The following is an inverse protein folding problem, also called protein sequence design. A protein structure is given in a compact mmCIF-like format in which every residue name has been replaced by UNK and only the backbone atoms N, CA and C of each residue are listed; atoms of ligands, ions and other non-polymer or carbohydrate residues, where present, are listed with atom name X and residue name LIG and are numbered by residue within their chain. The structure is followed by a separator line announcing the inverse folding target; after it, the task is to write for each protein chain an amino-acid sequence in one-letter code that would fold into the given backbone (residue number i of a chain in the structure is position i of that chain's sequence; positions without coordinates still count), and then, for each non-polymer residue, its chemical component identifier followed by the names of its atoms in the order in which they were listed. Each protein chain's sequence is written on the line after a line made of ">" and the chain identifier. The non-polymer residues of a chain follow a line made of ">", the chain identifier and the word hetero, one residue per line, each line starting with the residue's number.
data_IF_774649683763
#
_entry.id   IF_774649683763
#
_cell.length_a   1.000
_cell.length_b   1.000
_cell.length_c   1.000
_cell.angle_alpha   90.00
_cell.angle_beta   90.00
_cell.angle_gamma   90.00
#
_symmetry.space_group_name_H-M   'P 1'
#
loop_
_entity.id
_entity.type
_entity.pdbx_description
1 polymer ?
#
# COMPACT_ATOMS: atom_id res chain seq x y z
N UNK A 1 -41.62 6.79 8.36
CA UNK A 1 -40.16 6.32 8.08
C UNK A 1 -40.11 5.54 9.69
N UNK A 2 -40.28 4.00 9.22
CA UNK A 2 -39.78 2.65 10.24
C UNK A 2 -38.26 2.70 10.52
N UNK A 3 -38.16 2.68 11.46
CA UNK A 3 -36.58 1.75 12.32
C UNK A 3 -35.94 0.77 11.58
N UNK A 4 -36.75 0.04 10.86
CA UNK A 4 -36.28 -1.48 10.41
C UNK A 4 -35.90 -0.98 8.67
N UNK A 5 -36.28 0.54 8.12
CA UNK A 5 -35.90 1.07 6.76
C UNK A 5 -34.37 1.09 7.06
N UNK A 6 -33.95 1.53 8.23
CA UNK A 6 -32.50 1.79 8.03
C UNK A 6 -31.41 0.45 7.88
N UNK A 7 -32.14 -0.62 8.38
CA UNK A 7 -31.65 -2.02 8.33
C UNK A 7 -31.34 -2.30 6.75
N UNK A 8 -32.62 -1.87 6.43
CA UNK A 8 -32.20 -2.50 4.73
C UNK A 8 -31.27 -1.58 3.79
N UNK A 9 -31.34 -0.44 4.09
CA UNK A 9 -29.98 0.21 3.44
C UNK A 9 -28.76 0.37 3.83
N UNK A 10 -28.65 -0.42 5.29
CA UNK A 10 -27.27 -1.08 5.78
C UNK A 10 -27.01 -2.60 5.37
N UNK A 11 -27.77 -3.47 4.65
CA UNK A 11 -27.36 -4.59 4.50
C UNK A 11 -27.35 -4.33 2.95
N UNK A 12 -28.10 -3.09 1.78
CA UNK A 12 -27.81 -3.03 1.12
C UNK A 12 -26.75 -2.34 0.51
N UNK A 13 -25.59 -1.78 2.07
CA UNK A 13 -24.37 -0.78 1.66
C UNK A 13 -23.46 -1.73 1.79
N UNK A 14 -23.61 -3.06 2.92
CA UNK A 14 -22.72 -4.34 3.34
C UNK A 14 -22.79 -5.15 2.36
N UNK A 15 -23.33 -5.66 1.45
CA UNK A 15 -23.71 -6.49 0.41
C UNK A 15 -22.79 -6.83 -0.08
N UNK A 16 -22.52 -8.10 -0.87
CA UNK A 16 -21.38 -8.52 -1.74
C UNK A 16 -20.82 -7.64 -2.25
N UNK A 17 -21.91 -7.10 -3.37
CA UNK A 17 -21.39 -6.15 -4.55
C UNK A 17 -20.78 -4.70 -3.98
N UNK A 18 -20.20 -4.28 -3.05
CA UNK A 18 -19.96 -3.03 -2.66
C UNK A 18 -18.71 -3.40 -1.91
N UNK A 19 -18.00 -4.67 -2.35
CA UNK A 19 -16.43 -4.61 -2.28
C UNK A 19 -15.75 -4.49 -3.06
N UNK A 20 -14.77 -2.74 -3.42
CA UNK A 20 -14.44 -2.44 -3.85
C UNK A 20 -12.61 -2.55 -3.52
N UNK A 21 -12.90 -3.33 -2.64
CA UNK A 21 -11.51 -3.93 -1.92
C UNK A 21 -11.48 -5.21 -2.84
N UNK A 22 -11.10 -5.29 -4.18
CA UNK A 22 -10.53 -6.26 -4.50
C UNK A 22 -8.64 -6.71 -3.75
N UNK A 23 -8.41 -8.03 -3.39
CA UNK A 23 -6.96 -8.37 -2.49
C UNK A 23 -6.10 -7.38 -3.39
N UNK A 24 -5.25 -6.85 -2.68
CA UNK A 24 -4.46 -6.27 -3.99
C UNK A 24 -3.53 -7.37 -4.57
N UNK A 25 -3.38 -7.21 -5.83
CA UNK A 25 -3.31 -7.94 -6.83
C UNK A 25 -2.18 -7.38 -7.28
N UNK A 26 -1.30 -6.52 -6.73
CA UNK A 26 -0.11 -6.68 -7.53
C UNK A 26 0.57 -5.19 -8.38
N UNK A 27 0.62 -3.91 -7.93
CA UNK A 27 0.78 -3.31 -9.12
C UNK A 27 1.77 -3.61 -10.10
N UNK A 28 0.93 -2.23 -11.16
CA UNK A 28 1.86 -1.54 -12.32
C UNK A 28 2.86 -2.81 -13.41
N UNK A 29 2.33 -4.12 -13.70
CA UNK A 29 2.45 -4.31 -14.88
C UNK A 29 1.50 -4.04 -16.07
N UNK A 30 2.38 -2.49 -16.16
CA UNK A 30 1.24 -1.76 -17.36
C UNK A 30 2.20 -0.77 -18.51
N UNK A 31 2.97 -1.06 -18.02
CA UNK A 31 4.03 -0.24 -19.35
C UNK A 31 5.26 -1.08 -20.20
N UNK A 32 4.92 -2.21 -20.78
CA UNK A 32 4.51 -2.75 -22.59
C UNK A 32 3.48 -2.82 -22.66
N UNK A 33 2.72 -2.43 -23.32
CA UNK A 33 1.78 -2.29 -23.83
C UNK A 33 1.64 -4.12 -25.44
N UNK A 34 1.41 -5.17 -24.58
CA UNK A 34 1.30 -6.22 -25.36
C UNK A 34 0.14 -6.81 -25.59
N UNK A 35 -0.77 -6.81 -26.87
CA UNK A 35 -2.27 -6.45 -27.02
C UNK A 35 -2.73 -7.44 -26.31
N UNK A 36 -2.20 -8.72 -26.08
CA UNK A 36 -2.33 -10.08 -25.34
C UNK A 36 -2.00 -10.49 -24.06
N UNK A 37 -1.71 -9.67 -22.92
CA UNK A 37 -0.86 -10.03 -21.69
C UNK A 37 -2.11 -10.09 -21.24
N UNK A 38 -2.15 -11.64 -20.87
CA UNK A 38 -2.90 -12.40 -19.88
C UNK A 38 -3.10 -11.28 -18.11
N UNK A 39 -3.55 -11.01 -17.49
CA UNK A 39 -3.80 -9.97 -16.50
C UNK A 39 -3.11 -10.95 -15.33
N UNK A 40 -1.64 -11.21 -15.11
CA UNK A 40 -1.30 -12.10 -14.04
C UNK A 40 -1.42 -10.69 -12.72
N UNK A 41 -1.23 -11.18 -11.31
CA UNK A 41 -1.28 -10.38 -10.49
C UNK A 41 -0.05 -11.11 -9.90
N UNK A 42 0.97 -10.33 -9.85
CA UNK A 42 2.33 -11.11 -10.06
C UNK A 42 3.23 -9.80 -9.31
N UNK A 43 3.81 -10.10 -7.83
CA UNK A 43 4.74 -8.80 -7.73
C UNK A 43 5.85 -9.07 -8.63
N UNK A 44 6.55 -7.77 -8.83
CA UNK A 44 7.79 -7.49 -9.87
C UNK A 44 8.80 -8.25 -8.99
N UNK A 45 9.53 -8.09 -10.17
CA UNK A 45 10.86 -8.81 -9.05
C UNK A 45 11.74 -6.98 -8.99
N UNK A 46 11.70 -6.72 -7.42
CA UNK A 46 12.40 -5.92 -7.31
C UNK A 46 14.37 -5.43 -7.25
N UNK A 47 14.87 -4.62 -8.23
CA UNK A 47 16.40 -4.77 -8.06
C UNK A 47 16.61 -4.03 -6.44
N UNK A 48 18.23 -4.87 -6.15
CA UNK A 48 18.85 -4.82 -5.18
C UNK A 48 18.98 -3.11 -4.61
N UNK A 49 18.84 -2.41 -5.21
CA UNK A 49 18.99 -0.96 -4.74
C UNK A 49 17.37 0.13 -4.81
N UNK A 50 16.90 -0.69 -4.69
CA UNK A 50 15.41 0.35 -5.09
C UNK A 50 15.21 1.32 -3.52
N UNK A 51 14.84 2.28 -4.06
CA UNK A 51 14.18 3.05 -3.08
C UNK A 51 12.88 3.22 -2.83
N UNK A 52 12.28 2.55 -2.12
CA UNK A 52 11.12 1.79 -1.55
C UNK A 52 10.83 3.19 -0.53
N UNK A 53 10.06 2.74 0.34
CA UNK A 53 9.75 2.63 1.69
C UNK A 53 10.99 3.12 2.83
N UNK A 54 10.58 4.36 3.68
CA UNK A 54 11.61 4.31 4.40
C UNK A 54 11.25 3.69 5.58
N UNK A 55 12.13 2.54 6.32
CA UNK A 55 12.16 2.33 7.42
C UNK A 55 13.29 2.20 8.42
N UNK A 56 12.81 2.44 9.71
CA UNK A 56 13.76 2.53 11.12
C UNK A 56 14.00 1.00 11.09
N UNK A 57 15.96 0.94 11.15
CA UNK A 57 16.36 -0.12 11.13
C UNK A 57 16.51 -0.43 13.09
N UNK A 58 16.72 -1.23 13.73
CA UNK A 58 17.33 -2.19 14.59
C UNK A 58 18.47 -2.65 15.05
N UNK A 59 19.31 -2.70 15.64
CA UNK A 59 20.10 -3.31 15.98
C UNK A 59 20.03 -4.66 16.13
N UNK A 60 20.70 -6.18 16.29
CA UNK A 60 20.66 -7.36 16.77
C UNK A 60 20.18 -7.43 18.12
N UNK A 61 20.46 -6.62 18.90
CA UNK A 61 20.02 -6.20 20.18
C UNK A 61 18.72 -5.74 20.62
N UNK A 62 17.85 -5.03 19.29
CA UNK A 62 16.39 -4.70 19.23
C UNK A 62 16.24 -3.42 19.48
N UNK A 63 17.59 -2.36 19.92
CA UNK A 63 17.73 -1.10 20.12
C UNK A 63 17.15 -0.64 18.75
N UNK A 64 16.62 0.53 18.68
CA UNK A 64 16.47 1.33 17.45
C UNK A 64 17.89 2.24 16.82
N UNK A 65 18.01 2.16 15.54
CA UNK A 65 19.13 2.71 15.06
C UNK A 65 19.25 4.29 14.78
N UNK A 66 18.26 4.66 14.77
CA UNK A 66 18.11 6.50 15.11
C UNK A 66 18.28 7.12 16.86
N UNK A 67 19.04 7.83 16.71
CA UNK A 67 19.35 8.53 17.75
C UNK A 67 18.50 10.11 17.53
N UNK A 68 17.99 10.58 17.27
CA UNK A 68 17.26 11.74 16.68
C UNK A 68 18.33 12.43 16.56
N UNK A 69 19.37 12.08 15.86
CA UNK A 69 20.21 13.61 15.09
C UNK A 69 19.81 14.55 14.30
N UNK A 70 18.94 14.30 13.70
CA UNK A 70 17.99 15.31 12.87
C UNK A 70 19.33 15.65 11.65
N UNK A 71 19.95 14.93 11.46
CA UNK A 71 20.56 14.23 10.29
C UNK A 71 20.21 14.73 8.37
N UNK A 72 18.84 13.17 8.76
CA UNK A 72 17.92 13.17 7.60
C UNK A 72 17.03 14.03 6.94
N UNK A 73 16.60 14.96 8.03
CA UNK A 73 15.73 16.04 7.85
C UNK A 73 16.77 17.12 7.38
N UNK A 74 17.84 17.39 7.96
CA UNK A 74 19.27 18.33 7.44
C UNK A 74 19.57 17.92 5.53
N UNK A 75 19.26 16.68 5.07
CA UNK A 75 19.56 16.15 4.21
C UNK A 75 18.63 16.44 3.32
N UNK A 76 17.51 16.42 3.70
CA UNK A 76 16.16 16.26 2.90
C UNK A 76 15.47 17.47 2.16
N UNK A 77 15.51 17.10 0.42
CA UNK A 77 15.56 17.98 -0.72
C UNK A 77 14.30 18.67 -0.57
N UNK A 78 13.16 17.66 -0.31
CA UNK A 78 11.97 18.06 -0.04
C UNK A 78 11.43 18.74 1.40
N UNK A 79 12.12 19.32 2.47
CA UNK A 79 12.05 19.74 3.44
C UNK A 79 10.85 19.73 3.90
N UNK A 80 10.04 18.36 4.20
CA UNK A 80 9.26 17.22 5.25
C UNK A 80 9.45 18.03 6.29
#
# INVERSE_FOLDING_TARGET
>A
MGYLGGFLVTFRQHGPKNRVTTQYSGGRMFRRKKRNAKKMDVKIDKPERLHGRHVLNRYEDGMEKCIGCELCAAVCPAKC
#
